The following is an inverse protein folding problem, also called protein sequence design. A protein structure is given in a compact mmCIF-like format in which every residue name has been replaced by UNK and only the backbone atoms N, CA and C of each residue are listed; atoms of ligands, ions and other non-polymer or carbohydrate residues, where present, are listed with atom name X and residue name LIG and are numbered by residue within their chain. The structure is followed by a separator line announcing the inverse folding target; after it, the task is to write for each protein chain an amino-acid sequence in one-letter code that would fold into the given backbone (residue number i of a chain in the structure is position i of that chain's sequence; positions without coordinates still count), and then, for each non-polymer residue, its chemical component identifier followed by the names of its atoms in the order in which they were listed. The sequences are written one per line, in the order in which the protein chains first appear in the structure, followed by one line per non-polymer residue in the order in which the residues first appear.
data_IF_650004161689
#
_entry.id   IF_650004161689
#
_cell.length_a   1.000
_cell.length_b   1.000
_cell.length_c   1.000
_cell.angle_alpha   90.00
_cell.angle_beta   90.00
_cell.angle_gamma   90.00
#
_symmetry.space_group_name_H-M   'P 1'
#
loop_
_entity.id
_entity.type
_entity.pdbx_description
1 polymer ?
#
# COMPACT_ATOMS: atom_id res chain seq x y z
N UNK A 1 23.60 -1.02 7.28
CA UNK A 1 24.50 0.56 7.42
C UNK A 1 23.94 1.75 5.84
N UNK A 2 22.85 2.12 6.35
CA UNK A 2 22.71 3.64 5.10
C UNK A 2 23.64 4.39 5.46
N UNK A 3 24.04 5.18 3.54
CA UNK A 3 24.81 6.16 3.55
C UNK A 3 23.34 7.39 3.23
N UNK A 4 22.85 7.70 3.74
CA UNK A 4 22.40 9.01 3.56
C UNK A 4 23.42 9.83 4.06
N UNK A 5 24.15 11.08 3.34
CA UNK A 5 25.08 11.56 3.60
C UNK A 5 24.91 12.99 4.50
N UNK A 6 23.75 13.09 5.17
CA UNK A 6 22.92 13.89 5.23
C UNK A 6 22.14 13.37 7.46
N UNK A 7 22.90 13.47 8.00
CA UNK A 7 22.44 13.18 9.50
C UNK A 7 21.14 13.72 10.05
N UNK A 8 20.23 14.28 9.25
CA UNK A 8 19.46 15.06 8.91
C UNK A 8 18.84 15.41 7.84
N UNK A 9 17.63 15.17 7.49
CA UNK A 9 16.76 15.42 6.13
C UNK A 9 17.29 16.86 5.79
N UNK A 10 17.63 17.86 4.93
CA UNK A 10 17.55 19.01 4.60
C UNK A 10 16.88 19.32 3.52
N UNK A 11 16.05 20.39 3.24
CA UNK A 11 15.38 20.97 1.72
C UNK A 11 15.74 22.13 2.19
N UNK A 12 15.62 22.90 1.22
CA UNK A 12 16.14 24.08 1.08
C UNK A 12 16.80 24.99 0.41
N UNK A 13 17.45 26.20 0.50
CA UNK A 13 18.74 26.74 0.10
C UNK A 13 19.13 27.44 1.15
N UNK A 14 20.59 27.54 0.69
CA UNK A 14 21.72 28.23 1.63
C UNK A 14 22.94 27.69 2.04
N UNK A 15 24.38 28.71 1.95
CA UNK A 15 24.70 29.77 1.96
C UNK A 15 25.99 30.08 1.67
N UNK A 16 26.10 31.02 0.27
CA UNK A 16 26.97 31.59 0.17
C UNK A 16 27.90 31.23 -0.96
N UNK A 17 27.60 30.57 -1.70
CA UNK A 17 28.19 30.11 -3.23
C UNK A 17 27.38 29.27 -4.16
N UNK A 18 27.31 29.57 -5.41
CA UNK A 18 26.47 29.67 -6.38
C UNK A 18 25.80 28.25 -6.12
N UNK A 19 24.73 27.54 -6.01
CA UNK A 19 23.27 26.98 -6.47
C UNK A 19 23.36 25.42 -5.67
N UNK A 20 23.18 25.16 -4.46
CA UNK A 20 22.56 24.37 -3.81
C UNK A 20 21.24 23.87 -3.99
N UNK A 21 20.81 23.07 -4.88
CA UNK A 21 19.72 22.20 -4.63
C UNK A 21 19.83 21.67 -3.23
N UNK A 22 19.00 21.69 -2.22
CA UNK A 22 19.57 21.14 -0.92
C UNK A 22 18.29 19.90 -0.80
N UNK A 23 18.35 18.43 -0.48
CA UNK A 23 17.22 17.69 -0.88
C UNK A 23 17.95 16.43 -0.36
N UNK A 24 17.19 15.55 0.03
CA UNK A 24 17.52 13.89 0.74
C UNK A 24 16.12 13.07 0.00
N UNK A 25 17.03 11.76 0.30
CA UNK A 25 16.06 10.82 0.16
C UNK A 25 16.21 9.66 1.59
N UNK A 26 14.49 9.05 1.73
CA UNK A 26 13.71 8.37 2.71
C UNK A 26 14.00 6.95 2.15
N UNK A 27 14.45 5.97 2.64
CA UNK A 27 14.10 4.54 2.03
C UNK A 27 12.79 4.02 3.16
N UNK A 28 12.44 3.73 2.39
CA UNK A 28 10.73 3.07 3.27
C UNK A 28 10.95 1.33 3.05
N UNK A 29 11.16 0.74 3.97
CA UNK A 29 11.48 -1.16 3.80
C UNK A 29 9.90 -1.69 4.25
N UNK A 30 9.43 -2.35 3.48
CA UNK A 30 8.40 -3.49 4.02
C UNK A 30 7.58 -3.15 3.56
N UNK A 31 6.98 -2.44 2.71
CA UNK A 31 5.68 -1.57 2.16
C UNK A 31 4.70 -2.57 1.87
N UNK A 32 3.82 -2.94 2.60
CA UNK A 32 2.82 -3.96 2.26
C UNK A 32 1.61 -3.66 1.73
N UNK A 33 1.78 -2.17 1.10
CA UNK A 33 0.76 -2.57 -0.12
C UNK A 33 0.30 -3.19 -1.03
N UNK A 34 -0.22 -3.89 -1.79
CA UNK A 34 -0.46 -5.01 -2.99
C UNK A 34 -0.09 -4.16 -4.35
N UNK A 35 0.31 -4.88 -4.97
CA UNK A 35 0.28 -4.21 -6.22
C UNK A 35 -1.36 -3.77 -7.07
N UNK A 36 -1.05 -2.49 -7.42
CA UNK A 36 -2.07 -1.99 -8.07
C UNK A 36 -3.65 -1.39 -6.60
N UNK A 37 -3.35 -1.00 -5.38
CA UNK A 37 -3.83 -0.89 -4.41
C UNK A 37 -4.76 0.17 -4.83
N UNK A 38 -5.68 0.82 -4.76
CA UNK A 38 -6.73 1.73 -4.62
C UNK A 38 -5.78 2.95 -2.99
N UNK A 39 -5.01 3.71 -3.66
CA UNK A 39 -4.42 4.42 -2.06
C UNK A 39 -5.59 5.63 -2.09
N UNK A 40 -5.77 5.50 -0.97
CA UNK A 40 -6.61 6.53 -0.13
C UNK A 40 -6.39 7.82 -0.08
N UNK A 41 -5.37 7.68 1.46
CA UNK A 41 -4.43 9.19 1.60
C UNK A 41 -2.87 8.54 1.57
N UNK A 42 -2.14 9.34 1.39
CA UNK A 42 -0.48 9.19 1.85
C UNK A 42 0.18 10.34 2.31
N UNK A 43 1.22 10.67 3.10
CA UNK A 43 1.96 11.40 3.41
C UNK A 43 3.43 10.97 4.64
N UNK A 44 4.08 11.95 4.53
CA UNK A 44 5.48 11.95 5.24
C UNK A 44 4.78 12.49 6.46
N UNK A 45 5.36 11.58 7.40
CA UNK A 45 5.05 12.46 9.33
C UNK A 45 7.03 13.02 9.24
N UNK A 46 7.33 14.20 9.24
CA UNK A 46 8.33 14.40 9.96
C UNK A 46 8.81 15.03 10.98
N UNK A 47 9.99 14.16 11.70
CA UNK A 47 10.04 15.18 13.15
C UNK A 47 11.14 16.10 12.88
N UNK A 48 10.93 17.42 13.37
CA UNK A 48 11.70 18.04 13.23
C UNK A 48 13.04 18.06 14.43
N UNK A 49 14.28 18.38 13.59
CA UNK A 49 15.86 18.44 14.22
C UNK A 49 15.65 19.44 14.67
N UNK A 50 15.90 20.71 13.71
CA UNK A 50 15.95 21.89 14.36
C UNK A 50 14.66 23.11 14.35
N UNK A 51 15.10 24.02 15.31
CA UNK A 51 14.10 25.18 14.91
C UNK A 51 14.43 25.61 13.83
N UNK A 52 13.28 26.34 12.98
CA UNK A 52 13.75 27.39 11.85
C UNK A 52 12.45 28.04 11.42
N UNK A 53 12.62 29.08 11.65
CA UNK A 53 11.56 30.12 11.81
C UNK A 53 11.81 31.07 11.25
N UNK A 54 12.54 31.73 9.90
CA UNK A 54 12.73 33.15 9.70
C UNK A 54 12.32 32.92 8.56
N UNK A 55 12.32 32.04 7.64
CA UNK A 55 12.00 32.40 6.10
C UNK A 55 10.90 30.82 5.13
N UNK A 56 10.60 31.29 4.25
CA UNK A 56 10.07 30.40 3.62
C UNK A 56 10.31 29.37 2.85
N UNK A 57 10.11 28.14 2.71
CA UNK A 57 10.66 27.48 1.97
C UNK A 57 9.54 26.39 1.36
N UNK A 58 10.16 26.51 0.02
CA UNK A 58 9.44 25.68 -1.19
C UNK A 58 10.11 24.41 -1.50
N UNK A 59 9.21 23.49 -1.43
CA UNK A 59 9.69 22.12 -1.64
C UNK A 59 9.38 21.02 -3.18
N UNK A 60 10.08 20.25 -2.86
CA UNK A 60 8.82 19.10 -3.69
C UNK A 60 8.90 17.51 -3.26
N UNK A 61 8.47 16.44 -3.19
CA UNK A 61 8.05 15.54 -2.99
C UNK A 61 7.63 14.56 -4.40
N UNK A 62 8.52 13.98 -4.27
CA UNK A 62 8.52 12.48 -5.35
C UNK A 62 8.85 11.35 -5.02
N UNK A 63 9.11 10.06 -6.24
CA UNK A 63 9.40 9.10 -5.39
C UNK A 63 10.90 8.20 -6.46
N UNK A 64 12.09 7.43 -6.08
CA UNK A 64 12.15 6.82 -6.94
C UNK A 64 11.54 5.97 -8.27
N UNK A 65 11.52 5.91 -9.71
CA UNK A 65 10.91 5.12 -10.94
C UNK A 65 11.46 3.64 -10.34
N UNK A 66 10.93 2.68 -9.23
CA UNK A 66 11.51 1.60 -9.33
C UNK A 66 10.82 0.91 -8.96
N UNK A 67 10.40 -0.61 -8.91
CA UNK A 67 9.72 -1.45 -8.39
C UNK A 67 10.17 -1.89 -6.58
N UNK A 68 11.54 -1.82 -6.36
CA UNK A 68 12.22 -1.79 -5.59
C UNK A 68 13.39 -1.19 -5.06
N UNK A 69 12.96 -0.16 -4.19
CA UNK A 69 14.30 0.70 -4.31
C UNK A 69 15.44 -0.15 -3.70
N UNK A 70 16.89 0.00 -4.14
CA UNK A 70 18.01 -0.25 -3.77
C UNK A 70 18.57 0.23 -2.38
N UNK A 71 19.46 -0.36 -1.77
CA UNK A 71 19.73 0.22 -0.58
C UNK A 71 20.89 1.27 -0.66
N UNK A 72 21.11 2.52 -0.13
CA UNK A 72 22.24 3.30 -0.81
C UNK A 72 23.44 3.06 0.20
N UNK A 73 24.13 2.18 -1.03
CA UNK A 73 25.68 1.77 -0.21
C UNK A 73 26.67 2.57 -0.74
N UNK A 74 26.56 3.91 -2.03
CA UNK A 74 27.79 4.29 -2.06
C UNK A 74 26.89 5.76 -2.21
N UNK A 75 27.83 7.04 -2.75
CA UNK A 75 27.29 8.34 -3.30
C UNK A 75 26.70 7.86 -4.47
N UNK A 76 27.53 7.37 -5.54
CA UNK A 76 26.99 7.03 -7.04
C UNK A 76 25.50 6.51 -6.68
N UNK A 77 25.68 5.51 -5.68
CA UNK A 77 23.98 4.55 -5.76
C UNK A 77 23.12 5.41 -5.34
N UNK A 78 23.38 6.32 -4.60
CA UNK A 78 22.04 7.51 -3.67
C UNK A 78 22.40 8.99 -5.44
N UNK A 79 23.10 9.13 -6.10
CA UNK A 79 23.10 9.51 -6.90
C UNK A 79 21.99 8.97 -7.74
N UNK A 80 22.70 8.09 -8.70
CA UNK A 80 21.36 6.72 -9.68
C UNK A 80 20.33 7.17 -9.07
N UNK A 81 19.68 6.86 -8.02
CA UNK A 81 18.74 6.48 -7.21
C UNK A 81 17.72 8.45 -6.82
N UNK A 82 18.78 9.31 -7.25
CA UNK A 82 18.10 10.24 -7.23
C UNK A 82 17.78 11.15 -8.37
N UNK A 83 18.57 10.40 -9.08
CA UNK A 83 18.04 10.98 -10.91
C UNK A 83 17.29 10.47 -11.44
N UNK A 84 16.62 9.52 -10.51
CA UNK A 84 15.43 8.19 -11.42
C UNK A 84 14.50 8.79 -10.36
N UNK A 85 13.60 9.91 -11.27
CA UNK A 85 12.23 10.33 -9.97
C UNK A 85 10.79 9.92 -10.85
N UNK A 86 9.58 9.67 -10.32
CA UNK A 86 8.51 9.65 -10.75
C UNK A 86 7.72 10.75 -11.54
N UNK A 87 6.87 10.59 -12.30
CA UNK A 87 6.60 11.65 -13.17
C UNK A 87 5.74 12.57 -12.02
N UNK A 88 4.79 11.88 -11.58
CA UNK A 88 3.91 12.80 -10.53
C UNK A 88 4.81 13.39 -9.19
N UNK A 89 5.18 14.59 -9.21
CA UNK A 89 5.68 15.09 -8.31
C UNK A 89 5.22 16.22 -7.22
N UNK A 90 5.27 16.44 -6.38
CA UNK A 90 4.02 17.14 -5.20
C UNK A 90 4.71 18.15 -4.71
N UNK A 91 4.41 19.31 -5.09
CA UNK A 91 4.63 20.58 -4.29
C UNK A 91 4.24 20.08 -3.13
N UNK A 92 5.09 20.87 -2.05
CA UNK A 92 4.87 21.60 -0.69
C UNK A 92 5.44 23.08 -0.87
N UNK A 93 4.73 23.84 -0.81
CA UNK A 93 4.85 25.00 -0.60
C UNK A 93 4.69 26.16 0.32
N UNK A 94 5.22 27.06 0.52
CA UNK A 94 5.16 27.98 1.76
C UNK A 94 5.07 27.23 3.33
N UNK A 95 6.43 26.32 3.65
CA UNK A 95 6.26 25.30 4.36
C UNK A 95 6.47 26.23 5.53
N UNK A 96 5.40 25.84 6.86
CA UNK A 96 5.52 26.80 7.85
C UNK A 96 7.27 27.01 8.52
N UNK A 97 7.16 27.95 9.52
CA UNK A 97 8.21 27.77 10.56
C UNK A 97 8.18 26.42 11.39
N UNK A 98 9.53 25.96 11.15
CA UNK A 98 9.56 24.53 12.35
C UNK A 98 9.87 24.38 13.33
N UNK A 99 9.64 24.12 15.09
CA UNK A 99 9.68 23.90 16.44
C UNK A 99 10.41 22.53 16.33
N UNK A 100 11.52 22.78 16.86
CA UNK A 100 12.15 21.35 17.64
C UNK A 100 11.68 20.54 18.01
N UNK A 101 11.58 19.25 17.92
CA UNK A 101 10.91 18.22 18.31
C UNK A 101 9.25 18.08 18.11
N UNK A 102 9.09 18.70 17.27
CA UNK A 102 7.68 18.71 16.43
C UNK A 102 7.50 18.43 15.13
N UNK A 103 6.17 17.11 15.67
CA UNK A 103 5.89 16.30 14.39
C UNK A 103 5.12 17.47 13.27
N UNK A 104 5.53 17.50 11.71
CA UNK A 104 5.49 18.17 10.84
C UNK A 104 4.82 17.29 9.29
N UNK A 105 3.74 16.86 8.78
CA UNK A 105 2.86 16.33 8.09
C UNK A 105 3.42 17.00 5.87
N UNK A 106 3.58 16.27 5.55
CA UNK A 106 3.69 16.61 4.19
C UNK A 106 2.46 17.17 3.89
N UNK A 107 2.17 17.39 2.68
CA UNK A 107 0.81 17.31 1.38
C UNK A 107 0.61 15.96 1.18
N UNK A 108 -0.64 15.97 0.63
CA UNK A 108 -1.16 14.71 0.34
C UNK A 108 -0.19 14.16 -0.80
N UNK A 109 0.48 12.75 -0.98
CA UNK A 109 1.55 12.72 -1.66
C UNK A 109 0.75 10.72 -2.38
N UNK A 110 -0.54 10.93 -3.00
CA UNK A 110 -0.88 9.84 -2.77
C UNK A 110 -0.93 9.27 -4.60
N UNK A 111 -0.44 10.87 -5.50
CA UNK A 111 -0.35 9.86 -7.20
C UNK A 111 0.83 9.75 -6.89
N UNK A 112 1.90 10.37 -5.80
CA UNK A 112 3.36 9.74 -6.10
C UNK A 112 3.55 8.49 -6.13
N UNK A 113 2.90 7.92 -4.44
CA UNK A 113 2.55 6.71 -4.64
C UNK A 113 1.91 5.71 -5.18
N UNK A 114 0.94 6.11 -6.15
CA UNK A 114 0.07 5.39 -7.04
C UNK A 114 0.72 4.75 -8.19
N UNK A 115 2.13 6.00 -8.52
CA UNK A 115 3.04 5.53 -9.99
C UNK A 115 3.92 4.29 -9.60
N UNK A 116 4.48 4.29 -7.98
CA UNK A 116 4.99 2.91 -7.46
C UNK A 116 4.05 1.53 -7.62
N UNK A 117 3.45 1.57 -6.80
CA UNK A 117 2.86 0.53 -6.55
C UNK A 117 1.63 -0.06 -8.00
N UNK A 118 1.70 0.54 -9.07
CA UNK A 118 1.08 0.26 -10.13
C UNK A 118 1.78 -0.28 -11.04
N UNK A 119 2.91 -0.24 -10.65
CA UNK A 119 4.00 -0.55 -11.53
C UNK A 119 4.09 -1.71 -11.72
N UNK A 120 4.20 -3.22 -12.77
CA UNK A 120 4.10 -4.67 -13.09
C UNK A 120 4.76 -5.61 -12.13
N UNK A 121 5.75 -4.95 -11.62
CA UNK A 121 6.72 -5.58 -11.10
C UNK A 121 6.84 -4.92 -9.86
N UNK A 122 6.04 -4.46 -9.55
CA UNK A 122 5.81 -4.18 -7.58
C UNK A 122 4.91 -5.46 -6.84
N UNK A 123 5.56 -5.64 -5.58
CA UNK A 123 5.00 -6.39 -5.04
C UNK A 123 4.73 -6.26 -3.41
N UNK A 124 4.31 -6.23 -2.29
CA UNK A 124 3.79 -6.36 -1.46
C UNK A 124 5.42 -6.62 -0.59
N UNK A 125 6.18 -6.18 0.17
CA UNK A 125 7.58 -6.06 0.97
C UNK A 125 8.47 -5.08 -0.15
N UNK A 126 8.34 -4.73 -0.76
CA UNK A 126 9.26 -4.19 -1.95
C UNK A 126 9.80 -2.83 -0.90
N UNK A 127 10.84 -1.96 -1.22
CA UNK A 127 10.75 -0.24 -0.52
C UNK A 127 10.25 0.38 -1.29
N UNK A 128 10.34 1.33 -0.75
CA UNK A 128 9.98 2.73 -1.30
C UNK A 128 11.04 3.57 -1.03
N UNK A 129 11.34 4.33 -2.12
CA UNK A 129 12.48 6.03 -1.78
C UNK A 129 11.51 7.05 -2.17
N UNK A 130 11.76 8.16 -1.04
CA UNK A 130 10.59 9.09 -1.41
C UNK A 130 11.84 10.40 -1.24
N UNK A 131 11.76 11.09 -2.21
CA UNK A 131 13.05 12.37 -1.88
C UNK A 131 11.80 13.70 -1.53
N UNK A 132 12.75 14.47 -1.20
CA UNK A 132 12.23 15.68 -0.77
C UNK A 132 13.37 16.68 -1.08
N UNK A 133 12.88 17.19 -1.78
CA UNK A 133 14.02 18.34 -2.61
C UNK A 133 13.88 19.82 -2.59
N UNK A 134 14.79 20.68 -2.59
CA UNK A 134 13.84 22.30 -3.50
C UNK A 134 14.34 21.74 -4.93
N UNK A 135 13.67 20.63 -5.63
CA UNK A 135 13.35 20.84 -7.37
C UNK A 135 13.33 22.05 -7.79
N UNK A 136 13.82 22.14 -9.01
CA UNK A 136 13.12 23.16 -9.68
C UNK A 136 13.96 24.51 -9.10
N UNK A 137 14.37 24.85 -7.85
CA UNK A 137 15.27 25.69 -7.41
C UNK A 137 14.30 27.08 -6.94
N UNK A 138 13.14 26.23 -6.12
CA UNK A 138 11.99 27.14 -5.65
C UNK A 138 12.14 27.57 -4.53
N UNK A 139 12.76 27.04 -3.63
CA UNK A 139 13.20 28.38 -2.44
C UNK A 139 13.94 30.11 -2.84
N UNK A 140 13.72 30.38 -1.44
CA UNK A 140 14.71 31.53 -1.74
C UNK A 140 16.44 31.20 -1.14
N UNK A 141 17.52 31.71 -1.85
CA UNK A 141 18.82 31.19 -1.90
C UNK A 141 18.98 31.94 0.03
N UNK A 142 18.20 32.45 1.05
CA UNK A 142 18.66 33.88 2.03
C UNK A 142 18.76 32.40 2.71
N UNK A 143 20.09 32.74 3.47
CA UNK A 143 20.49 31.92 4.65
C UNK A 143 19.41 31.68 5.50
N UNK A 144 19.12 30.78 6.11
CA UNK A 144 18.30 29.83 7.24
C UNK A 144 16.53 29.45 6.18
N UNK A 145 16.87 29.38 4.69
CA UNK A 145 15.54 28.81 4.03
C UNK A 145 15.84 27.71 3.86
N UNK A 146 15.70 26.87 4.90
CA UNK A 146 15.54 25.63 5.45
C UNK A 146 15.11 24.66 6.25
N UNK A 147 14.62 23.48 6.02
CA UNK A 147 13.70 22.63 7.00
C UNK A 147 14.70 21.32 7.19
N UNK A 148 14.62 20.94 8.58
CA UNK A 148 15.33 19.83 9.35
C UNK A 148 14.89 19.02 9.62
N UNK A 149 14.26 17.35 9.23
CA UNK A 149 14.19 16.20 9.55
C UNK A 149 15.09 15.88 10.54
N UNK A 150 14.61 14.68 11.27
CA UNK A 150 15.40 13.91 11.93
C UNK A 150 15.78 12.78 10.83
N UNK A 151 16.88 11.51 10.76
CA UNK A 151 16.97 10.91 9.74
C UNK A 151 17.25 9.32 10.85
N UNK A 152 16.46 8.62 9.53
CA UNK A 152 17.27 7.14 10.63
C UNK A 152 18.26 7.26 11.08
N UNK A 153 19.44 7.56 10.54
CA UNK A 153 20.50 6.85 10.98
C UNK A 153 21.10 7.38 12.30
N UNK A 154 20.57 8.90 12.60
CA UNK A 154 20.66 9.51 13.46
C UNK A 154 19.76 9.50 14.75
N UNK A 155 18.35 9.12 14.23
CA UNK A 155 17.34 8.71 16.01
C UNK A 155 16.45 7.68 14.94
N UNK A 156 16.66 6.61 15.45
CA UNK A 156 15.08 5.66 14.77
C UNK A 156 13.78 5.84 15.51
N UNK A 157 13.92 6.53 16.43
CA UNK A 157 12.60 7.27 17.41
C UNK A 157 12.37 8.26 16.51
N UNK A 158 13.08 8.83 16.16
CA UNK A 158 12.44 10.01 15.21
C UNK A 158 12.66 10.34 13.75
N UNK A 159 12.49 8.96 13.21
CA UNK A 159 12.98 8.71 11.91
C UNK A 159 11.67 9.26 11.24
N UNK A 160 11.55 9.86 10.19
CA UNK A 160 10.17 9.90 9.32
C UNK A 160 9.47 8.83 9.29
N UNK A 161 8.42 9.44 8.74
CA UNK A 161 7.48 7.90 8.67
C UNK A 161 6.43 8.58 7.29
N UNK A 162 6.63 7.27 6.74
CA UNK A 162 5.46 7.15 5.44
C UNK A 162 4.53 6.36 5.93
N UNK A 163 3.03 7.60 5.82
CA UNK A 163 1.94 6.84 6.23
C UNK A 163 0.95 6.85 4.57
N UNK A 164 0.78 5.54 4.56
CA UNK A 164 0.12 4.99 3.37
C UNK A 164 -1.52 4.39 4.18
N UNK A 165 -2.34 5.05 3.83
CA UNK A 165 -3.97 3.93 3.87
C UNK A 165 -4.40 3.59 2.40
N UNK A 166 -4.86 2.55 2.23
CA UNK A 166 -5.23 2.11 1.25
C UNK A 166 -6.82 1.11 0.92
N UNK A 167 -7.04 0.57 0.24
CA UNK A 167 -7.73 -0.52 -0.13
C UNK A 167 -7.35 -1.23 -1.19
N UNK A 168 -7.97 -2.42 -1.06
CA UNK A 168 -7.58 -3.29 -1.94
C UNK A 168 -9.20 -4.00 -2.69
N UNK A 169 -9.07 -3.49 -4.12
CA UNK A 169 -10.78 -3.81 -4.59
C UNK A 169 -10.77 -5.60 -4.62
N UNK A 170 -11.90 -5.46 -3.95
CA UNK A 170 -12.47 -6.94 -3.82
C UNK A 170 -13.12 -7.28 -5.08
N UNK A 171 -13.29 -8.52 -5.23
CA UNK A 171 -13.64 -9.47 -6.69
C UNK A 171 -14.38 -10.48 -6.20
N UNK A 172 -15.23 -11.17 -6.75
CA UNK A 172 -15.78 -12.44 -6.45
C UNK A 172 -14.80 -13.82 -6.06
N UNK A 173 -15.67 -14.33 -4.90
CA UNK A 173 -14.25 -15.51 -4.63
C UNK A 173 -14.34 -16.80 -5.62
N UNK A 174 -13.19 -16.92 -5.46
CA UNK A 174 -13.11 -18.49 -6.33
C UNK A 174 -13.43 -19.51 -5.52
N UNK A 175 -14.87 -19.98 -5.70
CA UNK A 175 -14.95 -21.43 -4.96
C UNK A 175 -14.62 -23.06 -5.99
N UNK A 176 -14.29 -24.03 -5.09
CA UNK A 176 -14.69 -25.20 -5.58
C UNK A 176 -15.89 -26.29 -5.01
N UNK A 177 -16.57 -27.11 -6.00
CA UNK A 177 -17.17 -27.71 -5.39
C UNK A 177 -16.48 -28.93 -5.04
N UNK A 178 -16.48 -30.05 -4.36
CA UNK A 178 -16.26 -31.34 -4.02
C UNK A 178 -17.53 -32.75 -4.44
N UNK A 179 -16.45 -34.11 -3.80
CA UNK A 179 -17.89 -34.76 -3.98
C UNK A 179 -18.70 -34.66 -2.91
N UNK A 180 -19.78 -34.74 -3.30
CA UNK A 180 -20.82 -35.34 -1.91
C UNK A 180 -20.77 -36.60 -1.45
N UNK A 181 -21.32 -36.00 -0.33
CA UNK A 181 -21.17 -37.37 0.71
C UNK A 181 -22.08 -37.57 1.53
N UNK A 182 -22.73 -39.25 2.76
CA UNK A 182 -23.93 -39.02 3.21
C UNK A 182 -24.89 -38.92 2.75
N UNK A 183 -25.43 -39.69 1.41
CA UNK A 183 -26.51 -39.51 0.64
C UNK A 183 -27.33 -41.10 1.32
N UNK A 184 -28.44 -39.88 1.58
CA UNK A 184 -29.41 -40.99 2.19
C UNK A 184 -30.81 -40.38 1.00
N UNK A 185 -31.77 -41.01 2.03
CA UNK A 185 -33.30 -40.85 1.09
C UNK A 185 -33.58 -39.46 0.82
N UNK A 186 -33.37 -38.58 1.93
CA UNK A 186 -34.02 -36.95 1.44
C UNK A 186 -32.76 -36.27 1.70
N UNK A 187 -31.74 -36.84 2.22
CA UNK A 187 -30.37 -35.68 2.23
C UNK A 187 -29.59 -36.31 1.32
N UNK A 188 -28.40 -35.30 2.05
CA UNK A 188 -26.95 -35.26 1.61
C UNK A 188 -26.15 -33.93 1.82
N UNK A 189 -24.70 -34.68 2.21
CA UNK A 189 -24.06 -33.40 2.56
C UNK A 189 -23.18 -33.00 1.10
N UNK A 190 -22.80 -31.69 1.01
CA UNK A 190 -22.24 -31.44 -0.13
C UNK A 190 -21.31 -30.33 0.32
N UNK A 191 -19.99 -30.47 -0.64
CA UNK A 191 -18.93 -29.80 0.25
C UNK A 191 -18.55 -28.75 -0.96
N UNK A 192 -18.26 -27.61 -0.51
CA UNK A 192 -17.45 -26.56 -1.19
C UNK A 192 -15.87 -26.39 -0.07
N UNK A 193 -14.85 -25.32 -1.53
CA UNK A 193 -13.89 -25.11 -0.68
C UNK A 193 -13.75 -23.42 -1.77
N UNK A 194 -13.56 -22.73 -0.66
CA UNK A 194 -13.24 -21.02 -1.22
C UNK A 194 -11.52 -20.90 -0.94
N UNK A 195 -11.26 -21.61 -2.61
CA UNK A 195 -10.00 -21.39 -2.93
C UNK A 195 -9.14 -19.86 -2.80
N UNK A 196 -9.95 -18.82 -2.83
CA UNK A 196 -9.76 -17.40 -3.01
C UNK A 196 -10.54 -16.66 -2.60
N UNK A 197 -10.84 -15.68 -1.48
CA UNK A 197 -11.87 -14.88 -1.15
C UNK A 197 -11.78 -13.38 -2.01
N UNK A 198 -11.25 -13.54 -3.04
CA UNK A 198 -11.06 -12.56 -3.69
C UNK A 198 -10.62 -10.88 -2.81
N UNK A 199 -10.05 -10.93 -1.90
CA UNK A 199 -9.62 -9.66 -1.09
C UNK A 199 -10.31 -9.58 0.29
N UNK A 200 -11.53 -10.10 0.47
CA UNK A 200 -11.75 -10.23 1.43
C UNK A 200 -12.69 -11.23 2.25
N UNK A 201 -13.14 -11.51 3.26
CA UNK A 201 -14.00 -12.35 3.65
C UNK A 201 -15.45 -12.64 2.95
N UNK A 202 -15.89 -14.02 2.97
CA UNK A 202 -16.94 -13.68 2.04
C UNK A 202 -17.96 -13.89 3.11
N UNK A 203 -19.30 -12.93 2.85
CA UNK A 203 -20.62 -12.40 3.59
C UNK A 203 -21.13 -13.83 3.89
N UNK A 204 -21.63 -14.85 2.70
CA UNK A 204 -21.90 -16.17 2.66
C UNK A 204 -21.19 -17.10 2.25
N UNK A 205 -21.80 -18.55 2.60
CA UNK A 205 -21.21 -19.45 1.58
C UNK A 205 -22.30 -20.97 1.72
N UNK A 206 -21.76 -21.57 0.47
CA UNK A 206 -23.38 -22.48 0.50
C UNK A 206 -22.72 -23.43 -0.68
N UNK A 207 -24.34 -24.43 -0.55
CA UNK A 207 -24.37 -25.18 -1.98
C UNK A 207 -25.72 -25.38 -2.56
N UNK A 208 -25.73 -25.15 -3.52
CA UNK A 208 -27.33 -25.24 -4.52
C UNK A 208 -27.37 -26.42 -5.15
N UNK A 209 -28.50 -26.57 -5.91
CA UNK A 209 -28.58 -28.36 -6.26
C UNK A 209 -29.93 -28.21 -7.65
N UNK A 210 -29.40 -28.44 -8.53
CA UNK A 210 -30.97 -29.16 -8.95
C UNK A 210 -30.69 -30.22 -10.00
N UNK A 211 -31.86 -30.56 -11.26
CA UNK A 211 -31.75 -31.87 -11.60
C UNK A 211 -31.90 -31.82 -13.27
N UNK A 212 -31.50 -30.00 -13.63
CA UNK A 212 -31.12 -29.67 -14.55
C UNK A 212 -30.14 -29.56 -15.31
N UNK A 213 -28.97 -29.70 -14.68
CA UNK A 213 -27.52 -29.70 -14.76
C UNK A 213 -26.42 -28.32 -14.53
N UNK A 214 -26.98 -27.27 -14.31
CA UNK A 214 -26.21 -25.80 -13.60
C UNK A 214 -27.25 -25.36 -12.55
N UNK A 215 -27.04 -26.02 -11.59
CA UNK A 215 -27.52 -24.89 -10.49
C UNK A 215 -27.05 -23.31 -10.24
N UNK A 216 -27.74 -23.04 -10.09
CA UNK A 216 -27.51 -21.58 -9.26
C UNK A 216 -28.21 -20.99 -7.92
N UNK A 217 -27.85 -19.91 -7.04
CA UNK A 217 -28.19 -19.66 -6.01
C UNK A 217 -29.83 -19.24 -5.80
N UNK A 218 -30.30 -19.31 -7.14
CA UNK A 218 -31.72 -19.12 -7.52
C UNK A 218 -32.59 -20.73 -7.20
N UNK A 219 -31.76 -21.98 -7.22
CA UNK A 219 -32.18 -23.23 -7.26
C UNK A 219 -32.40 -23.48 -5.53
N UNK A 220 -32.84 -24.95 -5.25
CA UNK A 220 -32.51 -25.56 -4.37
C UNK A 220 -31.21 -25.15 -3.48
N UNK A 221 -31.08 -25.04 -2.37
CA UNK A 221 -29.67 -24.31 -1.48
C UNK A 221 -29.65 -24.65 0.14
N UNK A 222 -28.48 -24.70 0.46
CA UNK A 222 -28.03 -24.92 1.33
C UNK A 222 -27.03 -24.13 1.80
N UNK A 223 -27.05 -22.74 2.61
CA UNK A 223 -25.58 -21.72 2.79
C UNK A 223 -25.99 -21.12 4.58
N UNK A 224 -25.02 -20.30 4.53
CA UNK A 224 -25.10 -19.44 6.17
C UNK A 224 -24.41 -17.89 5.87
N UNK A 225 -24.61 -17.22 6.48
CA UNK A 225 -24.27 -16.03 7.02
C UNK A 225 -22.93 -15.83 7.57
N UNK A 226 -21.98 -15.07 7.39
CA UNK A 226 -20.59 -14.92 8.74
C UNK A 226 -19.97 -14.09 7.52
N UNK A 227 -18.17 -14.20 8.48
CA UNK A 227 -17.00 -14.11 7.68
C UNK A 227 -16.28 -15.20 7.15
N UNK A 228 -16.37 -15.46 6.41
CA UNK A 228 -15.42 -16.80 6.01
C UNK A 228 -14.54 -16.53 5.17
N UNK A 229 -13.10 -16.70 5.85
CA UNK A 229 -11.79 -16.96 4.50
C UNK A 229 -11.77 -18.03 3.41
N UNK A 230 -10.27 -18.71 3.57
CA UNK A 230 -10.36 -19.40 2.28
C UNK A 230 -10.65 -20.90 3.31
N UNK A 231 -10.61 -21.81 2.61
CA UNK A 231 -11.25 -23.40 2.97
C UNK A 231 -12.26 -24.11 2.57
N UNK A 232 -12.19 -24.93 3.13
CA UNK A 232 -13.34 -26.15 3.09
C UNK A 232 -14.49 -25.96 3.64
N UNK A 233 -16.11 -26.28 3.64
CA UNK A 233 -16.72 -26.28 4.42
C UNK A 233 -18.05 -27.27 3.48
N UNK A 234 -18.62 -27.87 4.42
CA UNK A 234 -19.96 -28.45 4.33
C UNK A 234 -20.97 -28.19 4.63
N UNK A 235 -22.28 -28.21 3.56
CA UNK A 235 -23.49 -28.20 3.93
C UNK A 235 -24.48 -28.93 3.66
N UNK A 236 -25.36 -29.34 4.61
CA UNK A 236 -26.74 -30.09 4.21
C UNK A 236 -27.73 -29.85 3.08
N UNK A 237 -27.75 -30.62 2.46
CA UNK A 237 -29.11 -30.91 1.44
C UNK A 237 -30.17 -31.68 1.87
N UNK A 238 -31.15 -31.12 1.61
CA UNK A 238 -32.45 -31.25 2.40
C UNK A 238 -33.96 -31.30 1.32
N UNK A 239 -34.69 -32.24 1.70
CA UNK A 239 -36.12 -32.35 0.75
C UNK A 239 -35.47 -32.86 -0.80
N UNK A 240 -34.58 -33.69 -0.61
CA UNK A 240 -34.31 -35.01 -2.02
C UNK A 240 -35.34 -35.40 -2.29
N UNK A 241 -35.69 -36.16 -3.44
CA UNK A 241 -36.35 -36.93 -3.61
C UNK A 241 -35.93 -38.48 -4.16
N UNK A 242 -35.88 -39.52 -3.50
CA UNK A 242 -35.08 -40.70 -3.43
C UNK A 242 -35.67 -40.89 -5.30
N UNK A 243 -34.29 -41.24 -5.96
CA UNK A 243 -33.67 -42.06 -7.25
C UNK A 243 -33.32 -41.13 -7.93
N UNK A 244 -33.75 -39.77 -7.57
CA UNK A 244 -33.32 -38.66 -8.37
C UNK A 244 -32.01 -38.14 -8.88
N UNK A 245 -30.95 -38.28 -9.78
CA UNK A 245 -30.05 -37.17 -9.87
C UNK A 245 -30.03 -35.77 -9.80
N UNK A 246 -28.70 -35.52 -9.12
CA UNK A 246 -28.87 -33.87 -8.44
C UNK A 246 -27.20 -33.65 -9.07
N UNK A 247 -27.39 -32.09 -9.58
CA UNK A 247 -26.32 -31.32 -9.72
C UNK A 247 -26.07 -31.03 -8.78
N UNK A 248 -25.02 -30.59 -8.39
CA UNK A 248 -24.88 -29.64 -7.04
C UNK A 248 -23.18 -29.00 -7.49
N UNK A 249 -23.52 -27.42 -6.67
CA UNK A 249 -22.57 -26.35 -7.08
C UNK A 249 -22.22 -25.47 -5.81
N UNK A 250 -20.84 -25.62 -5.28
CA UNK A 250 -20.69 -24.75 -4.17
C UNK A 250 -20.81 -23.10 -4.77
N UNK A 251 -20.91 -21.81 -3.79
CA UNK A 251 -20.90 -20.80 -3.91
C UNK A 251 -20.51 -20.32 -2.98
N UNK A 252 -20.02 -19.12 -2.70
CA UNK A 252 -19.53 -18.14 -1.49
C UNK A 252 -19.70 -16.28 -2.51
#
# INVERSE_FOLDING_TARGET
PAWSTTVYQEVGGGSTSAYIQIGGGMRFTNITVPQGAAIGTAYLTLHCYGTKSTMVVNSKISAEDVDNAPTFTTGDAFDASFNNHTLARINWDNIPAWTTKQDYDSPEIKTVIKEIVDREDWASGHAIVIFWEDFDDRSTHAAGCTRRAYSYDYSTTYAPKLVIDYTVPVVAPTVTTQAVTDIDTETATGHGNITDNGGENCSKRGVCWNTTGNPTVDDSKSGEEGSFGTGAFTRPMTGLNPGQHYYVKAYA
#
